data_IF_879124781333
#
_entry.id   IF_879124781333
#
_cell.length_a   1.000
_cell.length_b   1.000
_cell.length_c   1.000
_cell.angle_alpha   90.00
_cell.angle_beta   90.00
_cell.angle_gamma   90.00
#
_symmetry.space_group_name_H-M   'P 1'
#
loop_
_entity.id
_entity.type
_entity.pdbx_description
1 polymer ?
#
# COMPACT_ATOMS: atom_id res chain seq x y z
N UNK A 1 -8.32 14.95 -6.11
CA UNK A 1 -7.42 14.90 -5.18
C UNK A 1 -8.02 13.88 -4.16
N UNK A 2 -7.76 12.27 -4.09
CA UNK A 2 -7.87 11.51 -3.40
C UNK A 2 -7.93 12.26 -1.64
N UNK A 3 -9.05 12.58 -0.61
CA UNK A 3 -8.23 12.58 0.90
C UNK A 3 -8.79 11.60 1.69
N UNK A 4 -7.93 11.09 2.13
CA UNK A 4 -7.87 10.23 3.29
C UNK A 4 -8.41 10.64 4.84
N UNK A 5 -9.55 9.79 5.46
CA UNK A 5 -9.34 10.49 6.59
C UNK A 5 -9.68 9.52 7.81
N UNK A 6 -9.16 9.51 9.06
CA UNK A 6 -9.82 8.62 10.02
C UNK A 6 -10.10 9.50 11.43
N UNK A 7 -11.61 9.17 12.20
CA UNK A 7 -11.64 9.99 13.33
C UNK A 7 -11.51 8.95 14.48
N UNK A 8 -10.76 9.53 15.44
CA UNK A 8 -10.47 8.90 16.70
C UNK A 8 -11.01 9.73 17.92
N UNK A 9 -11.68 9.63 18.51
CA UNK A 9 -12.55 10.03 19.21
C UNK A 9 -12.86 11.62 18.96
N UNK A 10 -12.69 12.50 19.17
CA UNK A 10 -12.61 13.98 19.37
C UNK A 10 -11.74 14.47 18.16
N UNK A 11 -10.32 13.41 18.02
CA UNK A 11 -9.63 13.91 17.01
C UNK A 11 -9.94 13.05 15.70
N UNK A 12 -9.69 13.91 14.48
CA UNK A 12 -9.83 13.91 13.00
C UNK A 12 -8.26 14.14 12.16
N UNK A 13 -8.08 12.95 11.96
CA UNK A 13 -7.05 12.86 11.17
C UNK A 13 -7.01 12.67 9.67
N UNK A 14 -6.66 13.51 8.60
CA UNK A 14 -6.65 13.83 7.45
C UNK A 14 -4.94 13.61 7.06
N UNK A 15 -5.41 13.14 5.71
CA UNK A 15 -4.31 13.09 4.79
C UNK A 15 -4.68 13.53 3.07
N UNK A 16 -3.63 13.70 2.85
CA UNK A 16 -3.78 14.78 1.48
C UNK A 16 -4.01 14.05 0.31
N UNK A 17 -2.65 12.47 0.43
CA UNK A 17 -2.54 11.71 -1.04
C UNK A 17 -2.33 10.47 -0.08
N UNK A 18 -2.06 9.62 -1.10
CA UNK A 18 -2.12 8.30 -0.53
C UNK A 18 -0.06 7.73 -0.12
N UNK A 19 1.00 8.66 -1.02
CA UNK A 19 1.85 9.14 -0.53
C UNK A 19 2.19 9.27 0.86
N UNK A 20 1.36 10.22 1.24
CA UNK A 20 1.67 10.63 3.03
C UNK A 20 0.64 9.42 3.21
N UNK A 21 0.06 8.83 3.32
CA UNK A 21 -0.97 7.91 3.83
C UNK A 21 0.53 6.55 4.25
N UNK A 22 1.17 6.42 3.10
CA UNK A 22 2.35 5.37 2.79
C UNK A 22 3.41 5.82 3.89
N UNK A 23 3.65 7.42 3.83
CA UNK A 23 4.54 7.53 4.77
C UNK A 23 4.38 8.06 6.18
N UNK A 24 3.52 7.81 6.09
CA UNK A 24 2.60 8.29 8.03
C UNK A 24 2.51 6.90 8.88
N UNK A 25 2.43 5.84 8.06
CA UNK A 25 1.80 4.78 8.68
C UNK A 25 3.52 3.88 8.49
N UNK A 26 4.30 4.18 8.30
CA UNK A 26 5.60 3.36 8.38
C UNK A 26 6.25 3.80 9.98
N UNK A 27 6.95 2.52 10.29
CA UNK A 27 7.59 2.85 11.51
C UNK A 27 8.69 3.87 11.59
N UNK A 28 8.87 4.75 12.50
CA UNK A 28 9.54 5.76 12.80
C UNK A 28 11.02 5.06 11.96
N UNK A 29 11.59 5.56 11.48
CA UNK A 29 12.89 5.91 10.81
C UNK A 29 13.74 7.14 10.74
N UNK A 30 14.44 7.06 10.90
CA UNK A 30 15.58 8.48 11.19
C UNK A 30 15.59 9.48 9.89
N UNK A 31 15.65 8.67 8.61
CA UNK A 31 15.66 8.81 6.79
C UNK A 31 14.42 10.04 6.28
N UNK A 32 13.01 8.99 7.22
CA UNK A 32 12.00 9.46 6.81
C UNK A 32 11.77 10.81 8.03
N UNK A 33 12.05 11.30 9.08
CA UNK A 33 11.72 12.12 10.13
C UNK A 33 12.66 13.43 9.43
N UNK A 34 13.81 13.31 8.69
CA UNK A 34 14.79 14.15 8.36
C UNK A 34 14.19 14.67 7.10
N UNK A 35 13.35 13.68 5.90
CA UNK A 35 12.61 14.11 5.52
C UNK A 35 11.65 14.81 5.22
N UNK A 36 11.02 14.89 5.82
CA UNK A 36 9.65 15.43 7.24
C UNK A 36 8.63 14.85 6.84
N UNK A 37 8.94 13.43 6.38
CA UNK A 37 7.81 12.72 5.64
C UNK A 37 6.98 11.45 7.24
N UNK A 38 7.95 11.28 8.34
CA UNK A 38 7.20 10.65 9.29
C UNK A 38 6.71 11.63 10.03
N UNK A 39 5.50 10.56 10.76
CA UNK A 39 4.30 10.98 11.67
C UNK A 39 4.84 11.81 12.85
N UNK A 40 4.24 13.04 13.02
CA UNK A 40 4.42 13.45 13.97
C UNK A 40 4.24 13.21 15.71
N UNK A 41 3.63 12.03 15.57
CA UNK A 41 2.63 10.89 16.70
C UNK A 41 2.64 9.73 16.53
N UNK A 42 2.29 9.23 17.39
CA UNK A 42 1.93 7.40 17.41
C UNK A 42 0.38 7.38 17.31
N UNK A 43 -0.21 8.43 17.82
CA UNK A 43 -1.70 8.10 17.14
C UNK A 43 -1.59 8.59 15.78
N UNK A 44 -0.91 9.40 15.41
CA UNK A 44 -1.12 10.20 13.39
C UNK A 44 -0.42 8.52 12.87
N UNK A 45 0.52 7.81 13.14
CA UNK A 45 0.53 6.53 12.35
C UNK A 45 -0.08 5.46 12.98
N UNK A 46 -0.88 5.50 13.82
CA UNK A 46 -1.83 4.46 14.13
C UNK A 46 -3.18 4.75 13.00
N UNK A 47 -3.55 6.08 13.21
CA UNK A 47 -4.72 6.72 11.98
C UNK A 47 -4.13 6.53 10.63
N UNK A 48 -3.18 6.60 10.48
CA UNK A 48 -2.41 6.22 9.00
C UNK A 48 -2.58 5.05 8.36
N UNK A 49 -2.03 3.86 9.55
CA UNK A 49 -2.12 2.62 9.37
C UNK A 49 -3.38 2.40 9.05
N UNK A 50 -4.81 2.62 10.29
CA UNK A 50 -6.09 2.79 10.23
C UNK A 50 -6.88 2.70 8.26
N UNK A 51 -6.64 3.94 7.95
CA UNK A 51 -6.48 4.37 6.64
C UNK A 51 -6.38 3.58 5.90
N UNK A 52 -4.83 3.58 5.63
CA UNK A 52 -4.00 2.13 4.79
C UNK A 52 -4.34 0.82 4.88
N UNK A 53 -5.15 0.48 5.78
CA UNK A 53 -6.02 -0.69 6.19
C UNK A 53 -7.25 -0.93 5.36
N UNK A 54 -7.72 0.51 5.12
CA UNK A 54 -9.02 0.56 4.00
C UNK A 54 -8.64 0.83 2.19
N UNK A 55 -7.83 1.19 2.45
CA UNK A 55 -7.45 1.10 1.12
C UNK A 55 -7.78 0.53 0.11
N UNK A 56 -8.42 0.19 -1.23
CA UNK A 56 -8.99 -1.16 -1.66
C UNK A 56 -7.58 -1.31 -2.80
N UNK A 57 -6.78 -2.19 -3.00
CA UNK A 57 -5.45 -2.68 -3.50
C UNK A 57 -5.83 -2.10 -4.90
N UNK A 58 -6.76 -1.88 -5.64
CA UNK A 58 -6.66 -1.30 -7.16
C UNK A 58 -6.20 0.67 -7.27
N UNK A 59 -6.40 1.21 -5.80
CA UNK A 59 -5.86 2.00 -6.00
C UNK A 59 -4.92 2.31 -5.76
N UNK A 60 -3.53 1.85 -5.41
CA UNK A 60 -2.18 1.24 -5.99
C UNK A 60 -1.77 1.18 -7.75
N UNK A 61 -3.08 0.89 -8.25
CA UNK A 61 -2.79 0.63 -9.97
C UNK A 61 -3.07 2.21 -10.69
N UNK A 62 -3.92 2.83 -10.11
CA UNK A 62 -4.16 4.24 -10.60
C UNK A 62 -3.46 5.75 -10.05
N UNK A 63 -3.32 6.04 -8.76
CA UNK A 63 -2.99 6.89 -7.78
C UNK A 63 -1.05 6.91 -7.81
N UNK A 64 -0.49 7.32 -9.35
CA UNK A 64 1.16 7.46 -9.12
C UNK A 64 1.76 8.38 -7.95
N UNK A 65 2.29 7.62 -7.56
CA UNK A 65 3.46 8.15 -6.23
C UNK A 65 4.56 9.11 -7.13
N UNK A 66 4.83 8.62 -8.45
CA UNK A 66 5.77 9.28 -9.31
C UNK A 66 5.05 9.28 -10.59
N UNK A 67 5.07 10.27 -11.84
CA UNK A 67 4.49 10.09 -12.91
C UNK A 67 5.27 9.11 -14.27
N UNK A 68 4.75 8.56 -14.34
CA UNK A 68 4.53 7.33 -15.57
C UNK A 68 5.34 7.62 -16.80
N UNK A 69 5.05 9.15 -17.03
CA UNK A 69 6.04 9.53 -18.46
C UNK A 69 7.51 10.05 -18.13
N UNK A 70 7.71 10.30 -16.53
CA UNK A 70 9.23 10.65 -16.49
C UNK A 70 9.94 9.98 -15.23
N UNK A 71 9.59 8.59 -15.15
CA UNK A 71 9.73 7.43 -14.63
C UNK A 71 10.28 6.10 -15.26
N UNK A 72 11.70 5.70 -15.52
CA UNK A 72 11.08 4.76 -15.81
C UNK A 72 11.22 3.17 -14.91
N UNK A 73 11.07 3.33 -13.92
CA UNK A 73 11.05 2.51 -13.11
C UNK A 73 9.59 1.98 -12.81
N UNK A 74 8.88 3.38 -12.79
CA UNK A 74 7.12 3.23 -12.62
C UNK A 74 6.56 2.64 -13.89
N UNK A 75 7.59 3.47 -15.34
CA UNK A 75 6.77 2.26 -16.71
C UNK A 75 7.05 1.30 -16.20
N UNK A 76 8.47 0.60 -16.11
CA UNK A 76 8.46 -0.82 -15.63
C UNK A 76 7.34 -1.80 -14.83
N UNK A 77 7.24 -0.93 -13.86
CA UNK A 77 5.93 -1.59 -12.60
C UNK A 77 4.76 -1.44 -13.37
N UNK A 78 4.56 -0.36 -13.99
CA UNK A 78 2.80 -0.44 -14.52
C UNK A 78 3.25 -1.64 -16.04
N UNK A 79 4.20 -1.57 -16.65
CA UNK A 79 3.83 -2.57 -17.53
C UNK A 79 4.38 -3.90 -17.97
N UNK A 80 4.97 -4.19 -16.62
CA UNK A 80 5.36 -5.85 -15.81
C UNK A 80 4.10 -5.90 -15.10
N UNK A 81 3.11 -5.48 -15.19
CA UNK A 81 1.88 -5.96 -14.05
C UNK A 81 1.04 -6.78 -14.87
N UNK A 82 0.66 -7.98 -14.19
CA UNK A 82 -0.51 -8.96 -14.55
C UNK A 82 -1.79 -8.84 -14.33
N UNK A 83 -2.86 -8.45 -15.06
CA UNK A 83 -3.90 -8.03 -14.62
C UNK A 83 -4.82 -9.10 -14.24
N UNK A 84 -4.62 -10.30 -14.97
CA UNK A 84 -5.56 -11.63 -14.78
C UNK A 84 -5.00 -12.42 -13.47
N UNK A 85 -3.55 -12.14 -13.04
CA UNK A 85 -3.32 -12.70 -11.85
C UNK A 85 -3.33 -12.20 -10.93
N UNK A 86 -3.79 -10.32 -10.74
CA UNK A 86 -4.39 -9.35 -9.66
C UNK A 86 -5.84 -9.51 -9.68
N UNK A 87 -6.69 -9.93 -10.33
CA UNK A 87 -7.93 -10.12 -10.50
C UNK A 87 -7.96 -10.97 -9.39
N UNK A 88 -8.11 -12.05 -8.64
CA UNK A 88 -7.81 -12.74 -7.75
C UNK A 88 -8.19 -11.84 -6.45
N UNK A 89 -7.42 -11.17 -6.42
CA UNK A 89 -7.34 -10.23 -5.09
C UNK A 89 -7.73 -8.39 -5.59
N UNK A 90 -7.67 -8.49 -6.32
CA UNK A 90 -8.53 -7.30 -6.76
C UNK A 90 -9.83 -6.05 -6.40
N UNK A 91 -10.42 -7.09 -5.32
CA UNK A 91 -11.09 -6.16 -4.89
C UNK A 91 -11.00 -6.26 -3.16
N UNK A 92 -10.31 -6.68 -2.64
CA UNK A 92 -9.82 -6.38 -1.33
C UNK A 92 -8.89 -5.46 -1.05
N UNK A 93 -9.23 -4.85 0.12
CA UNK A 93 -8.64 -3.84 0.86
C UNK A 93 -7.26 -4.09 0.82
N UNK A 94 -6.51 -3.69 1.28
CA UNK A 94 -4.67 -3.86 1.98
C UNK A 94 -5.08 -4.74 3.29
N UNK A 95 -6.18 -4.48 4.25
CA UNK A 95 -6.54 -4.89 5.31
C UNK A 95 -6.96 -6.19 5.12
N UNK A 96 -7.60 -6.31 4.56
CA UNK A 96 -8.54 -7.52 3.88
C UNK A 96 -7.18 -8.54 3.20
N UNK A 97 -6.12 -7.61 2.53
CA UNK A 97 -4.93 -8.58 1.50
C UNK A 97 -4.29 -9.26 2.52
N UNK A 98 -3.87 -8.50 3.53
CA UNK A 98 -3.11 -9.23 4.84
C UNK A 98 -3.87 -10.00 5.34
N UNK A 99 -5.27 -10.15 5.65
CA UNK A 99 -5.82 -11.22 6.32
C UNK A 99 -5.61 -12.55 5.05
N UNK A 100 -6.33 -12.36 3.80
CA UNK A 100 -5.79 -13.29 2.89
C UNK A 100 -4.75 -13.97 2.83
N UNK A 101 -3.81 -12.76 2.53
CA UNK A 101 -2.14 -13.88 3.10
C UNK A 101 -1.95 -14.21 4.04
N UNK A 102 -2.50 -14.50 5.46
CA UNK A 102 -1.84 -15.03 6.60
C UNK A 102 -3.11 -16.58 6.53
N UNK A 103 -4.07 -16.26 5.88
CA UNK A 103 -4.94 -17.46 5.64
C UNK A 103 -4.20 -18.43 4.36
N UNK A 104 -3.74 -17.65 3.80
CA UNK A 104 -3.37 -18.32 2.32
C UNK A 104 -2.20 -19.17 2.47
N UNK A 105 -0.87 -18.87 3.28
CA UNK A 105 0.16 -19.30 3.35
C UNK A 105 0.02 -20.66 4.96
N UNK A 106 -1.23 -20.83 5.26
CA UNK A 106 -1.93 -22.39 6.08
C UNK A 106 -2.07 -23.60 5.25
N UNK A 107 -2.83 -22.76 4.14
CA UNK A 107 -3.51 -23.63 3.09
C UNK A 107 -2.37 -24.65 2.23
N UNK A 108 -2.88 -25.67 2.60
CA UNK A 108 -2.08 -26.98 1.19
C UNK A 108 -1.97 -25.58 0.12
N UNK A 109 -1.02 -26.08 -0.72
CA UNK A 109 -0.67 -25.28 -1.84
C UNK A 109 -0.38 -23.93 -1.57
N UNK A 110 -0.41 -23.08 -0.08
CA UNK A 110 -0.68 -22.13 -0.20
C UNK A 110 0.84 -21.24 -0.89
N UNK A 111 1.66 -21.23 -1.27
CA UNK A 111 2.77 -21.06 -1.79
C UNK A 111 2.76 -20.89 -3.25
N UNK A 112 1.95 -21.63 -3.97
CA UNK A 112 1.57 -22.06 -5.31
C UNK A 112 0.30 -21.07 -5.32
N UNK A 113 -0.02 -20.59 -4.72
CA UNK A 113 -1.21 -19.55 -4.98
C UNK A 113 -0.62 -18.07 -4.92
N UNK A 114 0.23 -17.89 -3.74
CA UNK A 114 1.15 -17.01 -3.27
C UNK A 114 1.97 -16.82 -4.88
N UNK A 115 2.34 -17.73 -5.56
CA UNK A 115 3.72 -17.64 -6.98
C UNK A 115 2.57 -17.00 -7.66
N UNK A 116 1.37 -17.47 -8.06
CA UNK A 116 0.00 -17.00 -8.94
C UNK A 116 0.03 -15.70 -9.07
N UNK A 117 -0.28 -15.39 -7.83
CA UNK A 117 -0.77 -13.72 -7.72
C UNK A 117 0.23 -12.70 -7.63
N UNK A 118 1.86 -13.36 -7.39
CA UNK A 118 2.88 -12.31 -7.44
C UNK A 118 2.67 -11.37 -8.48
N UNK A 119 2.64 -12.04 -10.00
CA UNK A 119 2.93 -10.96 -10.97
C UNK A 119 1.78 -10.25 -10.80
N UNK A 120 0.50 -10.13 -10.62
CA UNK A 120 -0.13 -9.30 -10.04
C UNK A 120 0.02 -8.19 -9.19
N UNK A 121 0.98 -8.20 -8.53
CA UNK A 121 1.74 -7.46 -7.50
C UNK A 121 2.28 -6.46 -7.87
N UNK A 122 2.58 -5.35 -7.88
CA UNK A 122 3.55 -4.13 -8.24
C UNK A 122 4.99 -4.42 -6.57
N UNK A 123 5.59 -4.68 -7.25
CA UNK A 123 7.20 -4.96 -6.61
C UNK A 123 7.69 -3.80 -6.46
N UNK A 124 7.44 -2.63 -5.44
CA UNK A 124 7.91 -1.31 -5.21
C UNK A 124 9.25 -1.38 -4.87
N UNK A 125 9.71 -2.50 -4.13
CA UNK A 125 11.26 -2.48 -3.51
C UNK A 125 11.98 -4.02 -3.89
N UNK A 126 12.19 -4.81 -4.61
CA UNK A 126 12.68 -5.64 -4.08
C UNK A 126 14.72 -5.57 -5.15
N UNK A 127 15.30 -4.25 -5.53
CA UNK A 127 16.54 -4.39 -5.13
C UNK A 127 17.35 -3.12 -4.65
N UNK A 128 17.65 -3.84 -3.64
CA UNK A 128 18.45 -2.98 -2.73
C UNK A 128 19.52 -4.77 -1.78
#
# INVERSE_FOLDING_TARGET
>A
MSTFRHIAGPVTYQFGSLAEVLAKASPPRSGDELAGCAAHSDAERAAARWVLAEVPLAAFLTEEIVPYDTDEVTRLIIDSHDAAAFAVISHLTVGDFRDWLLETITKPHGAQILKEVSPGLRRRWSRR
#
